data_IF_854478860925
#
_entry.id   IF_854478860925
#
_cell.length_a   1.000
_cell.length_b   1.000
_cell.length_c   1.000
_cell.angle_alpha   90.00
_cell.angle_beta   90.00
_cell.angle_gamma   90.00
#
_symmetry.space_group_name_H-M   'P 1'
#
loop_
_entity.id
_entity.type
_entity.pdbx_description
1 polymer ?
#
# COMPACT_ATOMS: atom_id res chain seq x y z
N UNK A 1 -30.44 -5.72 4.45
CA UNK A 1 -31.21 -5.34 3.84
C UNK A 1 -31.89 -3.92 4.81
N UNK A 2 -30.81 -2.82 5.07
CA UNK A 2 -31.27 -1.67 5.31
C UNK A 2 -32.15 -1.03 4.63
N UNK A 3 -33.37 -0.37 4.51
CA UNK A 3 -34.08 0.02 3.44
C UNK A 3 -33.74 1.40 2.97
N UNK A 4 -33.25 1.36 1.55
CA UNK A 4 -32.36 2.20 1.25
C UNK A 4 -32.77 3.66 0.37
N UNK A 5 -33.84 3.85 0.58
CA UNK A 5 -35.06 4.75 0.07
C UNK A 5 -35.01 6.41 1.06
N UNK A 6 -34.45 6.51 1.81
CA UNK A 6 -34.10 7.60 3.33
C UNK A 6 -33.02 7.87 3.39
N UNK A 7 -31.98 7.51 2.14
CA UNK A 7 -30.94 8.77 2.96
C UNK A 7 -31.04 9.84 3.75
N UNK A 8 -31.15 10.44 4.27
CA UNK A 8 -31.51 11.65 5.02
C UNK A 8 -31.04 12.79 4.37
N UNK A 9 -29.38 12.62 3.99
CA UNK A 9 -28.54 13.63 3.25
C UNK A 9 -29.24 14.01 2.30
N UNK A 10 -29.76 13.31 1.17
CA UNK A 10 -31.19 13.96 0.37
C UNK A 10 -32.25 15.01 0.71
N UNK A 11 -32.44 15.34 1.71
CA UNK A 11 -32.64 16.18 2.29
C UNK A 11 -33.13 17.02 3.57
N UNK A 12 -32.09 17.08 4.34
CA UNK A 12 -31.20 17.89 5.39
C UNK A 12 -29.88 18.16 4.87
N UNK A 13 -30.28 19.27 5.06
CA UNK A 13 -29.05 20.67 4.67
C UNK A 13 -27.78 20.23 6.42
N UNK A 14 -27.59 19.42 7.00
CA UNK A 14 -26.95 19.16 8.20
C UNK A 14 -25.71 18.23 8.17
N UNK A 15 -25.42 17.87 7.36
CA UNK A 15 -24.48 16.54 7.88
C UNK A 15 -23.29 16.98 6.28
N UNK A 16 -21.69 16.86 6.67
CA UNK A 16 -20.84 17.06 5.73
C UNK A 16 -20.93 16.27 4.91
N UNK A 17 -21.78 15.71 3.51
CA UNK A 17 -21.35 14.81 2.98
C UNK A 17 -20.28 14.62 1.75
N UNK A 18 -19.21 13.73 1.91
CA UNK A 18 -18.42 13.93 0.68
C UNK A 18 -19.08 13.65 -0.86
N UNK A 19 -18.50 14.33 -1.72
CA UNK A 19 -19.19 14.09 -3.34
C UNK A 19 -18.97 12.95 -3.93
N UNK A 20 -18.41 11.32 -3.13
CA UNK A 20 -18.70 10.72 -3.83
C UNK A 20 -19.48 9.29 -2.75
N UNK A 21 -19.12 9.58 -1.62
CA UNK A 21 -20.06 8.75 -0.46
C UNK A 21 -20.82 9.49 1.06
N UNK A 22 -21.47 9.24 1.44
CA UNK A 22 -22.21 9.78 2.56
C UNK A 22 -21.80 8.87 3.53
N UNK A 23 -21.18 9.26 4.17
CA UNK A 23 -20.35 8.59 5.90
C UNK A 23 -21.38 7.96 6.84
N UNK A 24 -22.72 8.77 6.54
CA UNK A 24 -23.29 7.95 7.59
C UNK A 24 -24.39 6.77 6.73
N UNK A 25 -24.93 7.28 5.76
CA UNK A 25 -25.78 5.55 5.20
C UNK A 25 -24.82 4.97 4.56
N UNK A 26 -23.55 4.92 3.94
CA UNK A 26 -22.90 4.45 3.15
C UNK A 26 -23.10 4.49 1.49
N UNK A 27 -24.10 5.32 1.40
CA UNK A 27 -24.80 5.09 -0.27
C UNK A 27 -23.34 6.27 -1.37
N UNK A 28 -23.68 5.61 -2.44
CA UNK A 28 -22.74 6.69 -3.06
C UNK A 28 -23.66 7.78 -3.51
N UNK A 29 -22.78 8.81 -3.78
CA UNK A 29 -23.18 10.20 -4.15
C UNK A 29 -23.04 10.26 -5.32
N UNK A 30 -23.48 11.59 -6.18
CA UNK A 30 -22.84 11.91 -7.23
C UNK A 30 -22.67 13.52 -6.61
N UNK A 31 -21.40 13.88 -7.09
CA UNK A 31 -21.32 15.32 -5.86
C UNK A 31 -22.27 16.82 -6.71
N UNK A 32 -23.02 16.13 -7.97
CA UNK A 32 -23.87 17.28 -8.56
C UNK A 32 -25.22 17.36 -7.89
N UNK A 33 -25.64 16.07 -7.14
CA UNK A 33 -26.91 15.88 -6.67
C UNK A 33 -26.61 16.50 -5.38
N UNK A 34 -25.67 17.34 -4.40
CA UNK A 34 -25.00 17.73 -3.09
C UNK A 34 -26.47 18.39 -2.97
N UNK A 35 -26.60 18.92 -2.29
CA UNK A 35 -27.54 20.47 -1.70
C UNK A 35 -26.55 20.68 -0.92
N UNK A 36 -26.48 22.51 -1.36
CA UNK A 36 -25.90 23.07 -0.91
C UNK A 36 -24.26 22.95 -0.85
N UNK A 37 -23.75 22.29 -2.32
CA UNK A 37 -22.16 22.36 -1.94
C UNK A 37 -21.66 23.20 -1.94
N UNK A 38 -20.65 22.74 -1.23
CA UNK A 38 -19.60 24.37 -0.84
C UNK A 38 -17.73 23.55 -1.04
N UNK A 39 -17.05 24.20 -1.20
CA UNK A 39 -15.67 23.61 -1.54
C UNK A 39 -15.21 23.49 -0.05
N UNK A 40 -14.18 22.63 0.08
CA UNK A 40 -13.62 22.35 1.76
C UNK A 40 -12.48 23.26 1.21
N UNK A 41 -12.21 23.58 -0.13
CA UNK A 41 -10.67 24.57 0.31
C UNK A 41 -10.60 26.07 0.64
N UNK A 42 -12.13 26.37 -0.15
CA UNK A 42 -12.21 27.94 0.16
C UNK A 42 -13.65 28.64 0.73
N UNK A 43 -13.99 27.30 1.16
CA UNK A 43 -16.13 27.42 1.26
C UNK A 43 -16.92 28.45 0.15
N UNK A 44 -16.69 28.53 -1.10
CA UNK A 44 -17.47 28.93 -1.93
C UNK A 44 -18.17 27.70 -2.65
N UNK A 45 -19.23 28.59 -3.51
CA UNK A 45 -20.63 27.42 -3.59
C UNK A 45 -19.74 26.82 -5.13
N UNK A 46 -19.26 25.44 -5.64
CA UNK A 46 -18.98 24.83 -6.54
C UNK A 46 -20.21 25.09 -8.15
N UNK A 47 -19.23 25.59 -8.87
CA UNK A 47 -20.29 25.78 -10.22
C UNK A 47 -20.29 24.54 -11.09
N UNK A 48 -21.42 23.77 -11.34
CA UNK A 48 -21.19 22.58 -12.18
C UNK A 48 -21.13 23.67 -13.77
N UNK A 49 -19.50 22.98 -14.22
CA UNK A 49 -19.19 23.60 -15.48
C UNK A 49 -18.80 22.39 -16.31
N UNK A 50 -19.42 22.10 -17.69
CA UNK A 50 -18.87 20.68 -18.41
C UNK A 50 -17.70 21.43 -18.60
N UNK A 51 -16.74 19.67 -18.62
CA UNK A 51 -15.47 19.70 -19.35
C UNK A 51 -15.35 18.28 -19.96
N UNK A 52 -14.41 18.18 -21.49
CA UNK A 52 -13.85 17.27 -21.61
C UNK A 52 -12.69 16.27 -21.23
N UNK A 53 -13.15 14.87 -21.11
CA UNK A 53 -12.52 13.55 -20.71
C UNK A 53 -12.27 12.51 -21.51
N UNK A 54 -11.09 11.92 -21.63
CA UNK A 54 -10.44 10.60 -22.07
C UNK A 54 -10.89 9.75 -21.05
N UNK A 55 -11.32 8.50 -22.07
CA UNK A 55 -11.38 7.18 -21.61
C UNK A 55 -10.96 6.27 -22.05
N UNK A 56 -10.60 4.90 -21.30
CA UNK A 56 -10.16 4.47 -22.21
C UNK A 56 -11.51 2.91 -22.26
N UNK A 57 -11.29 2.79 -23.28
CA UNK A 57 -12.53 1.93 -23.90
C UNK A 57 -12.43 0.70 -23.54
N UNK A 58 -12.29 0.12 -22.19
CA UNK A 58 -11.73 -1.36 -22.00
C UNK A 58 -13.63 -2.49 -22.16
N UNK A 59 -14.46 -1.93 -22.69
CA UNK A 59 -15.37 -3.19 -23.68
C UNK A 59 -14.10 -3.62 -24.50
N UNK A 60 -14.08 -2.99 -25.89
CA UNK A 60 -12.97 -2.86 -26.57
C UNK A 60 -11.86 -3.80 -26.61
N UNK A 61 -11.12 -3.91 -25.13
CA UNK A 61 -10.01 -4.45 -24.63
C UNK A 61 -10.31 -5.60 -23.89
N UNK A 62 -11.61 -6.11 -23.92
CA UNK A 62 -11.83 -6.95 -22.82
C UNK A 62 -11.11 -8.11 -23.65
N UNK A 63 -11.81 -8.75 -24.71
CA UNK A 63 -11.47 -9.90 -25.38
C UNK A 63 -9.86 -10.16 -25.35
N UNK A 64 -8.81 -9.06 -25.41
CA UNK A 64 -7.39 -9.21 -25.37
C UNK A 64 -7.02 -9.57 -24.18
N UNK A 65 -7.78 -8.96 -22.87
CA UNK A 65 -7.09 -9.09 -21.96
C UNK A 65 -7.68 -10.57 -21.19
N UNK A 66 -9.04 -11.09 -21.24
CA UNK A 66 -9.24 -12.15 -20.87
C UNK A 66 -8.65 -13.60 -21.59
N UNK A 67 -8.14 -13.93 -22.84
CA UNK A 67 -7.24 -14.36 -23.37
C UNK A 67 -5.40 -14.03 -22.92
N UNK A 68 -5.24 -12.88 -22.36
CA UNK A 68 -3.99 -12.84 -21.99
C UNK A 68 -4.28 -13.52 -20.52
N UNK A 69 -5.14 -13.24 -19.83
CA UNK A 69 -5.20 -13.57 -18.49
C UNK A 69 -5.85 -14.98 -18.45
N UNK A 70 -6.18 -16.03 -19.40
CA UNK A 70 -6.24 -16.92 -20.02
C UNK A 70 -4.76 -17.96 -19.59
N UNK A 71 -4.19 -17.35 -20.49
CA UNK A 71 -2.68 -17.86 -20.65
C UNK A 71 -1.77 -17.45 -19.41
N UNK A 72 -1.67 -16.87 -18.58
CA UNK A 72 -0.91 -16.12 -17.45
C UNK A 72 -1.94 -16.91 -16.27
N UNK A 73 -1.30 -17.70 -15.47
CA UNK A 73 -1.79 -18.41 -14.50
C UNK A 73 -1.78 -17.51 -13.30
N UNK A 74 -2.54 -16.29 -13.27
CA UNK A 74 -2.99 -15.26 -12.37
C UNK A 74 -4.10 -15.66 -11.65
N UNK A 75 -4.24 -15.76 -10.26
CA UNK A 75 -5.12 -15.99 -9.25
C UNK A 75 -5.80 -14.92 -8.44
N UNK A 76 -5.01 -13.76 -8.50
CA UNK A 76 -5.00 -12.68 -7.55
C UNK A 76 -5.78 -11.55 -8.43
N UNK A 77 -6.91 -11.25 -7.85
CA UNK A 77 -7.56 -9.69 -8.38
C UNK A 77 -7.05 -8.34 -7.67
N UNK A 78 -5.84 -8.09 -8.64
CA UNK A 78 -5.05 -6.80 -8.38
C UNK A 78 -5.90 -6.03 -9.57
N UNK A 79 -6.78 -5.23 -9.49
CA UNK A 79 -7.30 -4.53 -11.02
C UNK A 79 -6.13 -3.62 -11.82
N UNK A 80 -5.37 -3.11 -10.95
CA UNK A 80 -4.53 -2.13 -11.84
C UNK A 80 -3.79 -2.87 -12.61
N UNK A 81 -2.85 -3.76 -11.96
CA UNK A 81 -2.08 -4.81 -12.83
C UNK A 81 -2.34 -5.93 -13.61
N UNK A 82 -3.57 -6.02 -13.60
CA UNK A 82 -4.08 -7.39 -14.03
C UNK A 82 -5.04 -7.22 -14.84
N UNK A 83 -5.58 -6.01 -14.75
CA UNK A 83 -6.48 -5.67 -15.73
C UNK A 83 -6.23 -4.08 -16.15
N UNK A 84 -6.36 -2.51 -15.54
CA UNK A 84 -5.86 -1.34 -16.13
C UNK A 84 -4.80 -1.15 -17.13
N UNK A 85 -3.53 -1.57 -16.51
CA UNK A 85 -2.07 -1.61 -16.96
C UNK A 85 -2.29 -2.35 -17.98
N UNK A 86 -2.37 -4.09 -18.43
CA UNK A 86 -2.68 -4.89 -19.61
C UNK A 86 -3.56 -3.92 -20.22
N UNK A 87 -4.77 -3.74 -20.24
CA UNK A 87 -5.30 -3.03 -21.25
C UNK A 87 -4.51 -1.80 -22.50
N UNK A 88 -4.29 -0.91 -20.93
CA UNK A 88 -3.66 0.63 -21.65
C UNK A 88 -2.12 -0.24 -22.84
N UNK A 89 -1.70 -1.53 -22.22
CA UNK A 89 -0.09 -1.88 -23.29
C UNK A 89 -0.89 -2.52 -24.05
N UNK A 90 -1.75 -3.28 -23.88
CA UNK A 90 -2.83 -4.36 -25.68
C UNK A 90 -3.97 -3.29 -26.55
N UNK A 91 -4.06 -2.33 -25.55
CA UNK A 91 -4.57 -1.02 -26.73
C UNK A 91 -3.27 -0.68 -27.69
N UNK A 92 -2.50 -0.60 -27.27
CA UNK A 92 -1.00 0.06 -28.05
C UNK A 92 -1.17 -0.61 -29.77
N UNK A 93 -1.50 -2.43 -29.00
CA UNK A 93 -0.96 -2.98 -30.55
C UNK A 93 0.77 -3.01 -30.57
N UNK A 94 1.09 -3.15 -30.09
CA UNK A 94 2.95 -3.20 -29.48
C UNK A 94 3.29 -4.70 -29.11
N UNK A 95 4.25 -4.96 -28.99
CA UNK A 95 4.82 -6.43 -28.20
C UNK A 95 5.51 -5.98 -26.74
N UNK A 96 4.59 -5.62 -26.28
CA UNK A 96 5.57 -5.52 -24.68
C UNK A 96 5.25 -6.65 -23.60
N UNK A 97 5.89 -6.43 -23.04
CA UNK A 97 6.51 -7.95 -21.83
C UNK A 97 5.62 -7.22 -20.45
N UNK A 98 4.25 -8.21 -20.94
CA UNK A 98 3.42 -8.31 -19.69
C UNK A 98 3.82 -9.23 -18.04
N UNK A 99 3.53 -9.18 -17.38
CA UNK A 99 3.32 -9.91 -16.43
C UNK A 99 3.11 -11.00 -16.40
N UNK A 100 3.99 -11.89 -15.69
CA UNK A 100 4.17 -13.23 -16.00
C UNK A 100 3.37 -13.90 -14.29
N UNK A 101 4.01 -13.55 -12.95
CA UNK A 101 3.30 -14.06 -12.19
C UNK A 101 3.29 -12.48 -11.45
N UNK A 102 2.01 -12.82 -10.60
CA UNK A 102 1.70 -11.91 -9.47
C UNK A 102 2.01 -12.06 -7.89
N UNK A 103 2.56 -11.10 -6.82
CA UNK A 103 3.11 -12.10 -5.95
C UNK A 103 1.78 -10.74 -5.29
N UNK A 104 0.65 -11.03 -4.41
CA UNK A 104 0.31 -10.26 -3.67
C UNK A 104 0.85 -10.82 -2.39
N UNK A 105 0.72 -9.46 -1.12
CA UNK A 105 1.00 -9.79 -0.17
C UNK A 105 -0.26 -9.17 0.97
N UNK A 106 -0.85 -9.79 2.34
CA UNK A 106 -1.94 -9.60 3.06
C UNK A 106 -1.28 -8.04 3.71
N UNK A 107 -2.43 -7.49 3.87
CA UNK A 107 -2.20 -6.26 5.18
C UNK A 107 -1.55 -6.37 6.61
N UNK A 108 -0.43 -6.08 6.86
CA UNK A 108 0.30 -6.67 8.08
C UNK A 108 -0.21 -5.63 8.91
N UNK A 109 -0.92 -5.98 10.31
CA UNK A 109 -1.00 -5.76 11.14
C UNK A 109 -0.38 -5.37 12.16
N UNK A 110 0.01 -4.37 13.29
CA UNK A 110 0.58 -3.88 14.52
C UNK A 110 -0.30 -4.08 15.73
N UNK A 111 0.48 -5.86 16.52
CA UNK A 111 -0.36 -6.25 17.30
C UNK A 111 -1.86 -6.42 16.70
N UNK A 112 -2.84 -6.13 17.31
CA UNK A 112 -4.20 -6.74 17.38
C UNK A 112 -4.90 -4.94 16.43
N UNK A 113 -4.58 -4.03 15.69
CA UNK A 113 -4.40 -2.85 15.45
C UNK A 113 -4.19 -2.67 14.14
N UNK A 114 -3.93 -1.57 13.21
CA UNK A 114 -3.75 -1.09 12.13
C UNK A 114 -2.97 -0.48 12.27
N UNK A 115 -1.74 -0.15 11.52
CA UNK A 115 -0.71 1.51 11.74
C UNK A 115 -1.42 2.44 11.55
N UNK A 116 -0.98 3.29 12.52
CA UNK A 116 -1.22 4.87 12.76
C UNK A 116 -0.30 5.48 12.77
N UNK A 117 -0.23 6.70 11.93
CA UNK A 117 0.27 7.91 12.41
C UNK A 117 0.12 9.13 13.56
N UNK A 118 -0.91 8.96 13.16
CA UNK A 118 -2.20 10.03 14.16
C UNK A 118 -1.87 9.72 15.56
N UNK A 119 -2.16 8.28 15.85
CA UNK A 119 -2.48 7.68 16.90
C UNK A 119 -1.36 7.32 17.67
N UNK A 120 -0.18 7.25 17.06
CA UNK A 120 1.16 7.00 17.25
C UNK A 120 1.01 5.37 17.43
N UNK A 121 0.30 4.70 16.89
CA UNK A 121 0.27 3.26 16.86
C UNK A 121 1.44 2.60 15.79
N UNK A 122 2.35 1.80 15.77
CA UNK A 122 3.44 1.06 14.79
C UNK A 122 4.45 1.21 14.99
N UNK A 123 5.53 1.06 14.41
CA UNK A 123 6.65 0.76 14.23
C UNK A 123 7.19 1.89 12.47
N UNK A 124 7.48 2.72 12.41
CA UNK A 124 7.58 3.61 10.81
C UNK A 124 8.81 3.33 10.61
N UNK A 125 9.23 4.01 9.55
CA UNK A 125 10.49 3.49 9.11
C UNK A 125 11.31 4.50 9.11
N UNK A 126 11.00 5.63 9.91
CA UNK A 126 11.95 7.02 10.54
C UNK A 126 12.15 6.29 11.60
N UNK A 127 11.04 5.65 12.84
CA UNK A 127 11.47 4.92 13.92
C UNK A 127 12.69 4.04 13.78
N UNK A 128 12.70 3.21 12.65
CA UNK A 128 13.62 1.98 12.78
C UNK A 128 14.70 2.43 12.95
N UNK A 129 15.46 3.94 12.27
CA UNK A 129 16.67 4.13 12.22
C UNK A 129 17.01 4.36 14.11
N UNK A 130 16.31 4.75 15.34
CA UNK A 130 16.04 4.80 16.26
C UNK A 130 16.35 3.68 17.01
N UNK A 131 15.64 2.63 16.35
CA UNK A 131 15.93 1.32 17.55
C UNK A 131 17.48 0.87 17.39
N UNK A 132 18.45 1.42 17.44
CA UNK A 132 19.90 0.79 17.14
C UNK A 132 20.15 -0.75 17.00
N UNK A 133 19.44 -1.17 16.46
CA UNK A 133 19.32 -2.22 14.90
C UNK A 133 20.09 -1.19 13.73
N UNK A 134 21.39 -1.99 13.48
CA UNK A 134 22.23 -1.33 12.35
C UNK A 134 21.21 -1.22 11.24
N UNK A 135 21.30 -0.62 10.56
CA UNK A 135 20.46 -0.99 9.48
C UNK A 135 21.27 -2.04 8.21
N UNK A 136 20.40 -3.91 8.43
CA UNK A 136 21.11 -4.39 7.96
C UNK A 136 21.61 -4.70 6.74
N UNK A 137 21.78 -3.54 5.46
CA UNK A 137 22.89 -3.62 4.69
C UNK A 137 23.83 -3.38 4.93
N UNK A 138 24.30 -2.49 6.20
CA UNK A 138 25.84 -2.34 6.74
C UNK A 138 26.36 -3.79 7.02
N UNK A 139 25.75 -3.91 8.34
CA UNK A 139 26.49 -5.19 8.79
C UNK A 139 25.94 -6.51 8.28
N UNK A 140 24.89 -6.58 7.49
CA UNK A 140 24.76 -8.03 6.60
C UNK A 140 25.02 -8.13 5.48
N UNK A 141 25.27 -7.05 4.57
CA UNK A 141 26.36 -6.93 3.58
C UNK A 141 28.25 -7.02 4.06
N UNK A 142 28.67 -6.99 5.10
CA UNK A 142 29.66 -7.21 5.87
C UNK A 142 29.52 -8.82 6.13
N UNK A 143 29.17 -9.45 6.40
CA UNK A 143 28.80 -10.52 6.99
C UNK A 143 28.78 -11.73 6.05
N UNK A 144 27.73 -11.02 4.48
CA UNK A 144 28.09 -11.96 3.62
C UNK A 144 29.52 -12.02 2.49
N UNK A 145 30.24 -10.74 2.92
CA UNK A 145 31.35 -10.23 1.98
C UNK A 145 32.32 -11.29 2.90
N UNK A 146 31.77 -11.30 3.89
CA UNK A 146 33.16 -12.17 5.14
C UNK A 146 32.92 -13.74 4.73
N UNK A 147 31.61 -14.45 4.67
CA UNK A 147 30.91 -15.36 4.61
C UNK A 147 31.53 -16.50 3.32
N UNK A 148 31.09 -14.64 1.81
CA UNK A 148 31.58 -15.69 0.48
C UNK A 148 32.72 -15.11 0.33
N UNK A 149 33.77 -14.53 1.17
CA UNK A 149 35.50 -14.63 0.98
C UNK A 149 35.62 -13.70 -0.26
N UNK A 150 34.88 -13.08 -0.59
CA UNK A 150 34.97 -12.21 -2.12
C UNK A 150 34.74 -10.51 -1.48
N UNK A 151 35.24 -9.75 -2.56
CA UNK A 151 35.28 -8.54 -2.21
C UNK A 151 33.87 -8.11 -2.83
N UNK A 152 33.64 -6.47 -1.76
CA UNK A 152 32.53 -5.36 -1.78
C UNK A 152 32.43 -5.12 -3.41
N UNK A 153 31.44 -5.27 -4.27
CA UNK A 153 31.10 -4.60 -5.74
C UNK A 153 30.10 -4.00 -6.23
N UNK A 154 30.47 -3.02 -6.94
CA UNK A 154 29.50 -2.15 -7.88
C UNK A 154 29.45 -3.23 -9.15
N UNK A 155 28.16 -3.01 -9.40
CA UNK A 155 27.21 -3.79 -10.70
C UNK A 155 28.26 -3.09 -11.97
N UNK A 156 29.28 -3.43 -12.76
CA UNK A 156 30.01 -3.33 -13.87
C UNK A 156 29.21 -3.24 -15.24
N UNK A 157 29.49 -2.30 -15.86
CA UNK A 157 28.99 -1.98 -17.14
C UNK A 157 30.13 -3.78 -18.44
N UNK A 158 30.58 -4.14 -17.69
CA UNK A 158 31.47 -5.50 -18.25
C UNK A 158 31.60 -6.23 -17.59
N UNK A 159 31.78 -7.41 -17.61
CA UNK A 159 31.25 -8.87 -17.61
C UNK A 159 33.11 -9.09 -16.74
N UNK A 160 33.25 -8.92 -16.01
CA UNK A 160 34.62 -9.62 -15.39
C UNK A 160 34.76 -10.90 -14.10
N UNK A 161 35.64 -11.87 -14.04
CA UNK A 161 35.21 -12.95 -13.67
C UNK A 161 36.70 -12.47 -12.20
N UNK A 162 35.71 -12.39 -11.03
CA UNK A 162 36.87 -12.13 -9.92
C UNK A 162 37.01 -13.35 -8.68
N UNK A 163 36.61 -14.56 -8.94
CA UNK A 163 36.69 -15.57 -8.20
C UNK A 163 37.24 -16.40 -8.92
N UNK A 164 38.75 -16.74 -8.55
CA UNK A 164 39.55 -18.37 -9.36
C UNK A 164 38.59 -19.16 -8.75
N UNK A 165 39.32 -20.49 -9.91
CA UNK A 165 39.00 -21.19 -9.69
C UNK A 165 39.25 -22.42 -8.47
N UNK A 166 39.68 -21.85 -7.73
CA UNK A 166 40.28 -22.43 -6.11
C UNK A 166 39.93 -21.93 -4.82
N UNK A 167 38.94 -21.16 -5.47
CA UNK A 167 38.53 -19.59 -4.28
C UNK A 167 37.70 -20.69 -3.77
N UNK A 168 37.41 -20.46 -1.85
CA UNK A 168 36.59 -20.93 -0.63
C UNK A 168 35.66 -20.26 -0.12
N UNK A 169 34.92 -20.86 0.29
CA UNK A 169 33.70 -19.98 0.84
C UNK A 169 33.76 -19.73 2.34
N UNK A 170 33.97 -19.11 3.06
CA UNK A 170 34.07 -18.61 4.34
C UNK A 170 33.11 -19.42 5.19
N UNK A 171 33.50 -19.38 6.43
CA UNK A 171 32.28 -19.99 7.17
C UNK A 171 31.07 -19.21 7.26
N UNK A 172 30.20 -20.48 7.32
CA UNK A 172 28.46 -20.01 7.20
C UNK A 172 28.09 -19.45 8.52
N UNK A 173 27.37 -18.02 8.95
CA UNK A 173 26.93 -17.30 9.50
C UNK A 173 25.51 -16.86 9.55
N UNK A 174 24.37 -16.55 10.31
CA UNK A 174 23.11 -16.82 10.25
C UNK A 174 23.30 -15.09 10.15
N UNK A 175 22.60 -15.00 9.10
CA UNK A 175 22.34 -12.84 8.21
C UNK A 175 21.87 -12.35 9.27
N UNK A 176 20.44 -12.84 9.85
CA UNK A 176 19.99 -12.13 10.81
C UNK A 176 19.77 -13.01 12.00
N UNK A 177 19.55 -12.09 13.35
CA UNK A 177 19.31 -12.33 14.92
C UNK A 177 17.54 -13.14 14.76
N UNK A 178 17.42 -13.55 15.47
CA UNK A 178 16.16 -13.27 15.83
C UNK A 178 16.03 -12.22 16.87
N UNK A 179 14.48 -11.49 16.93
CA UNK A 179 13.91 -10.43 17.97
C UNK A 179 13.31 -11.62 18.82
N UNK A 180 14.13 -11.45 20.08
CA UNK A 180 13.47 -12.03 21.58
C UNK A 180 12.18 -11.21 22.11
N UNK A 181 11.44 -11.91 22.63
CA UNK A 181 10.39 -11.02 23.38
C UNK A 181 10.68 -10.50 24.75
N UNK A 182 11.78 -10.59 24.92
CA UNK A 182 12.24 -9.19 25.57
C UNK A 182 12.44 -8.00 24.82
N UNK A 183 13.28 -7.57 24.00
CA UNK A 183 13.46 -7.11 22.71
C UNK A 183 12.08 -6.19 22.37
N UNK A 184 11.56 -7.28 21.64
CA UNK A 184 9.72 -6.70 21.28
C UNK A 184 9.42 -6.16 22.49
N UNK A 185 9.00 -6.65 23.42
CA UNK A 185 8.49 -5.64 24.48
C UNK A 185 9.35 -4.10 24.63
N UNK A 186 10.14 -4.43 24.55
CA UNK A 186 11.17 -2.79 24.71
C UNK A 186 10.97 -2.39 23.68
N UNK A 187 10.78 -2.36 22.29
CA UNK A 187 10.42 -1.86 21.24
C UNK A 187 9.15 -1.18 21.09
N UNK A 188 8.16 -2.19 21.50
CA UNK A 188 6.88 -1.76 21.38
C UNK A 188 6.48 -0.65 22.51
N UNK A 189 7.25 -0.79 23.89
CA UNK A 189 7.39 -0.01 25.10
C UNK A 189 7.84 1.53 24.30
N UNK A 190 8.94 1.42 23.53
CA UNK A 190 9.27 3.03 22.81
C UNK A 190 8.45 3.27 21.87
N UNK A 191 7.67 2.84 21.16
CA UNK A 191 6.92 2.71 19.62
C UNK A 191 5.63 2.88 20.16
N UNK A 192 5.31 2.48 21.29
CA UNK A 192 3.89 2.21 21.43
C UNK A 192 3.34 4.01 21.68
N UNK A 193 1.99 4.03 21.29
CA UNK A 193 1.55 5.72 20.90
C UNK A 193 1.08 5.59 22.57
N UNK A 194 1.03 6.52 23.09
CA UNK A 194 0.45 7.10 24.00
C UNK A 194 -1.29 7.05 23.48
N UNK A 195 -1.88 6.14 23.72
CA UNK A 195 -3.37 5.61 23.94
C UNK A 195 -3.65 6.74 24.42
N UNK A 196 -4.90 7.65 24.05
CA UNK A 196 -5.86 8.34 24.96
C UNK A 196 -6.56 7.62 25.11
N UNK A 197 -6.43 7.40 26.45
CA UNK A 197 -7.62 6.69 27.62
C UNK A 197 -8.80 7.23 27.08
N UNK A 198 -9.76 6.38 25.83
CA UNK A 198 -11.02 6.72 26.44
C UNK A 198 -11.69 6.70 27.49
N UNK A 199 -11.74 7.64 28.40
CA UNK A 199 -12.42 8.06 29.35
C UNK A 199 -14.16 7.77 29.27
N UNK A 200 -14.74 6.73 29.27
CA UNK A 200 -15.96 6.29 29.40
C UNK A 200 -16.65 7.43 30.36
N UNK A 201 -17.06 8.62 29.91
CA UNK A 201 -18.09 9.37 30.62
C UNK A 201 -19.30 8.78 30.48
N UNK A 202 -19.31 7.72 31.57
CA UNK A 202 -20.56 7.31 31.89
C UNK A 202 -21.63 8.56 32.14
N UNK A 203 -22.41 8.81 31.41
CA UNK A 203 -23.22 10.10 30.98
C UNK A 203 -24.36 9.71 32.61
N UNK A 204 -24.27 9.52 33.56
CA UNK A 204 -25.99 9.63 34.22
C UNK A 204 -27.01 10.54 33.80
N UNK A 205 -28.02 10.23 33.27
CA UNK A 205 -29.28 10.68 33.66
C UNK A 205 -30.18 9.80 33.34
#
# INVERSE_FOLDING_TARGET
>A
YRDITNCLIRYYDSWDALGDQCDYCGQLLNSVELINPQCKTDNSTPITRKSNHMFLDLSKLQPKVENWIEKTSIEENVPFHTIMFPCSLLGIDEEWTLLHHIRTAEYLNYENTKFSKSRNVGVFGDDAKDIGIPSTYASVTESIVRQLNAPLRNIPDSFTMDIEADHQIGKAEYLFKRIDEKMAEGFSKKFAGESRDDKKTTKSV
#
